data_IF_509301611227
#
_entry.id   IF_509301611227
#
_cell.length_a   1.000
_cell.length_b   1.000
_cell.length_c   1.000
_cell.angle_alpha   90.00
_cell.angle_beta   90.00
_cell.angle_gamma   90.00
#
_symmetry.space_group_name_H-M   'P 1'
#
loop_
_entity.id
_entity.type
_entity.pdbx_description
1 polymer ?
#
# COMPACT_ATOMS: atom_id res chain seq x y z
N UNK A 1 8.11 22.10 -1.01
CA UNK A 1 8.60 20.45 -1.60
C UNK A 1 7.57 19.87 -0.87
N UNK A 2 7.33 19.12 -2.34
CA UNK A 2 6.00 17.78 -1.67
C UNK A 2 6.59 16.33 -1.70
N UNK A 3 6.41 15.92 -1.29
CA UNK A 3 6.90 14.39 -0.89
C UNK A 3 5.69 13.21 -1.22
N UNK A 4 5.83 12.11 -1.69
CA UNK A 4 5.32 11.06 -2.10
C UNK A 4 6.05 9.68 -1.59
N UNK A 5 4.96 8.83 -1.63
CA UNK A 5 5.92 7.61 -1.49
C UNK A 5 5.21 6.46 -2.03
N UNK A 6 6.48 5.41 -2.86
CA UNK A 6 6.33 4.46 -3.71
C UNK A 6 6.33 3.27 -2.69
N UNK A 7 5.65 2.66 -2.68
CA UNK A 7 5.43 1.23 -1.88
C UNK A 7 5.40 0.06 -2.83
N UNK A 8 6.24 -1.02 -2.50
CA UNK A 8 6.21 -2.32 -3.71
C UNK A 8 5.53 -3.55 -2.99
N UNK A 9 4.99 -3.32 -1.81
CA UNK A 9 3.77 -3.43 -0.84
C UNK A 9 4.41 -5.37 -1.14
N UNK A 10 5.53 -5.36 -0.42
CA UNK A 10 6.48 -6.42 -0.55
C UNK A 10 5.78 -7.35 1.01
N UNK A 11 5.98 -9.02 0.93
CA UNK A 11 5.76 -9.58 1.96
C UNK A 11 7.11 -9.84 3.17
N UNK A 12 6.26 -9.70 4.53
CA UNK A 12 7.12 -9.24 5.36
C UNK A 12 7.10 -10.47 6.66
N UNK A 13 6.53 -11.31 6.20
CA UNK A 13 6.11 -12.96 6.78
C UNK A 13 5.00 -12.93 7.88
N UNK A 14 4.55 -11.52 8.18
CA UNK A 14 3.12 -11.46 8.84
C UNK A 14 2.03 -12.11 8.44
N UNK A 15 1.11 -12.67 9.55
CA UNK A 15 -0.14 -12.84 8.92
C UNK A 15 -0.98 -12.10 7.95
N UNK A 16 -1.70 -12.80 6.68
CA UNK A 16 -2.12 -11.96 5.46
C UNK A 16 -3.28 -11.21 6.06
N UNK A 17 -3.82 -11.23 6.78
CA UNK A 17 -4.66 -9.71 7.45
C UNK A 17 -4.06 -9.10 7.90
N UNK A 18 -3.08 -9.26 9.06
CA UNK A 18 -2.42 -7.95 9.79
C UNK A 18 -2.11 -7.59 8.52
N UNK A 19 -1.10 -8.48 7.95
CA UNK A 19 0.01 -7.49 6.87
C UNK A 19 -1.40 -6.65 5.80
N UNK A 20 -2.30 -6.56 5.60
CA UNK A 20 -3.11 -6.25 5.09
C UNK A 20 -3.93 -4.98 5.78
N UNK A 21 -4.20 -4.78 6.95
CA UNK A 21 -4.47 -4.08 7.70
C UNK A 21 -3.41 -2.78 8.31
N UNK A 22 -2.20 -3.43 8.94
CA UNK A 22 -0.85 -2.61 8.84
C UNK A 22 -0.72 -1.88 7.55
N UNK A 23 -0.67 -2.05 6.44
CA UNK A 23 -0.67 -1.46 5.01
C UNK A 23 -1.88 -0.50 4.94
N UNK A 24 -3.02 -0.28 5.05
CA UNK A 24 -4.16 0.40 5.23
C UNK A 24 -3.95 1.69 6.76
N UNK A 25 -3.16 0.95 7.70
CA UNK A 25 -3.04 2.01 8.43
C UNK A 25 -2.01 2.87 8.13
N UNK A 26 -0.77 2.69 7.60
CA UNK A 26 0.19 3.07 6.93
C UNK A 26 -0.14 4.44 6.19
N UNK A 27 -1.29 4.19 4.86
CA UNK A 27 -1.34 4.76 4.32
C UNK A 27 -2.25 5.96 4.16
N UNK A 28 -3.15 5.29 5.56
CA UNK A 28 -4.24 6.81 6.49
C UNK A 28 -3.27 7.29 7.07
N UNK A 29 -2.14 6.79 7.80
CA UNK A 29 -1.33 7.99 8.35
C UNK A 29 -0.37 8.93 7.25
N UNK A 30 -0.04 8.65 6.04
CA UNK A 30 0.57 9.44 4.86
C UNK A 30 -0.27 10.55 4.07
N UNK A 31 -1.83 9.93 4.46
CA UNK A 31 -2.67 11.33 4.01
C UNK A 31 -2.46 12.07 4.88
N UNK A 32 -3.11 11.83 6.48
CA UNK A 32 -3.20 12.51 7.69
C UNK A 32 -1.94 13.19 7.15
N UNK A 33 -0.72 12.78 7.16
CA UNK A 33 0.77 13.88 7.26
C UNK A 33 0.74 14.94 5.92
N UNK A 34 0.11 14.28 5.14
CA UNK A 34 -0.28 15.32 3.95
C UNK A 34 0.78 14.71 2.50
N UNK A 35 1.14 13.47 2.48
CA UNK A 35 1.85 13.07 1.41
C UNK A 35 1.12 13.05 -0.28
N UNK A 36 1.92 13.90 -0.93
CA UNK A 36 1.34 13.87 -2.13
C UNK A 36 0.70 12.96 -3.08
N UNK A 37 1.11 11.69 -3.05
CA UNK A 37 0.60 10.62 -3.16
C UNK A 37 1.12 9.14 -3.09
N UNK A 38 0.41 7.84 -3.42
CA UNK A 38 0.95 7.22 -2.83
C UNK A 38 1.01 6.39 -4.44
N UNK A 39 1.88 5.24 -4.62
CA UNK A 39 2.69 4.52 -5.61
C UNK A 39 2.37 3.48 -5.13
N UNK A 40 2.11 2.55 -6.30
CA UNK A 40 2.13 0.98 -5.84
C UNK A 40 3.23 0.17 -6.93
N UNK A 41 3.96 -0.59 -6.41
CA UNK A 41 4.77 -1.34 -7.90
C UNK A 41 3.70 -2.53 -8.11
N UNK A 42 4.06 -2.79 -9.58
CA UNK A 42 2.92 -4.30 -9.86
C UNK A 42 3.65 -5.56 -10.19
N UNK A 43 4.30 -6.57 -9.50
CA UNK A 43 5.04 -7.73 -9.32
C UNK A 43 4.17 -8.73 -9.81
N UNK A 44 4.30 -9.79 -10.91
CA UNK A 44 3.65 -11.64 -10.98
C UNK A 44 5.00 -11.98 -11.09
N UNK A 45 4.76 -13.36 -10.71
CA UNK A 45 4.56 -14.93 -10.20
C UNK A 45 6.60 -14.58 -9.55
N UNK A 46 6.36 -14.00 -8.33
CA UNK A 46 7.12 -14.22 -6.81
C UNK A 46 6.54 -14.09 -6.16
N UNK A 47 7.16 -14.77 -4.80
CA UNK A 47 6.71 -14.75 -3.50
C UNK A 47 6.52 -13.65 -2.69
N UNK A 48 7.41 -12.64 -3.26
CA UNK A 48 7.55 -11.19 -2.51
C UNK A 48 6.95 -10.10 -2.42
N UNK A 49 6.06 -10.00 -3.90
CA UNK A 49 4.85 -9.05 -3.78
C UNK A 49 3.33 -9.33 -3.76
N UNK A 50 2.79 -8.75 -2.63
CA UNK A 50 1.99 -8.86 -2.25
C UNK A 50 0.30 -7.41 -2.88
N UNK A 51 0.65 -6.83 -4.24
CA UNK A 51 -0.37 -6.10 -4.91
C UNK A 51 0.16 -6.72 -6.37
N UNK A 52 -0.11 -7.72 -6.64
CA UNK A 52 -0.08 -8.38 -7.93
C UNK A 52 -0.91 -7.91 -9.56
N UNK A 53 -2.16 -7.27 -8.77
CA UNK A 53 -2.93 -6.13 -9.58
C UNK A 53 -3.18 -5.30 -8.30
N UNK A 54 -3.08 -4.02 -8.63
CA UNK A 54 -2.68 -2.85 -7.76
C UNK A 54 -4.15 -1.97 -7.80
N UNK A 55 -4.58 -2.24 -9.33
CA UNK A 55 -5.85 -1.73 -8.37
C UNK A 55 -6.95 -2.29 -7.71
N UNK A 56 -6.57 -3.42 -7.58
CA UNK A 56 -7.49 -4.00 -6.11
C UNK A 56 -7.34 -3.58 -5.19
N UNK A 57 -5.97 -3.29 -4.57
CA UNK A 57 -5.34 -3.20 -3.71
C UNK A 57 -5.45 -1.25 -3.41
N UNK A 58 -5.28 -0.77 -4.45
CA UNK A 58 -5.76 0.80 -4.40
C UNK A 58 -7.05 1.10 -4.42
N UNK A 59 -7.76 0.26 -4.23
CA UNK A 59 -9.55 0.63 -4.32
C UNK A 59 -9.82 0.58 -2.69
N UNK A 60 -9.08 -0.41 -2.04
CA UNK A 60 -9.32 -0.05 -0.25
C UNK A 60 -8.28 0.74 0.03
N UNK A 61 -7.29 1.26 -0.51
CA UNK A 61 -6.32 2.25 0.04
C UNK A 61 -7.02 3.73 -0.23
N UNK A 62 -8.08 4.17 -1.71
CA UNK A 62 -9.09 5.00 -1.61
C UNK A 62 -10.28 4.50 -0.65
N UNK A 63 -10.32 4.08 -0.33
CA UNK A 63 -11.74 3.86 0.40
C UNK A 63 -10.89 4.63 2.06
N UNK A 64 -10.26 4.12 2.74
CA UNK A 64 -9.74 4.08 3.89
C UNK A 64 -8.69 5.80 3.90
N UNK A 65 -8.73 6.59 2.57
CA UNK A 65 -8.18 7.88 2.44
C UNK A 65 -9.27 9.00 2.07
N UNK A 66 -8.71 10.30 2.45
CA UNK A 66 -9.90 11.56 2.08
C UNK A 66 -9.07 12.18 1.42
#
# INVERSE_FOLDING_TARGET
MEFGVFDHVDANGTPLHQYYEDRLELVRLLDEYGFRGYHVAEHHSTPLGMAPSPTVYLSAVARSTT
#
